data_IF_203939727663
#
_entry.id   IF_203939727663
#
_cell.length_a   1.000
_cell.length_b   1.000
_cell.length_c   1.000
_cell.angle_alpha   90.00
_cell.angle_beta   90.00
_cell.angle_gamma   90.00
#
_symmetry.space_group_name_H-M   'P 1'
#
loop_
_entity.id
_entity.type
_entity.pdbx_description
1 polymer ?
#
# COMPACT_ATOMS: atom_id res chain seq x y z
N UNK A 1 -17.12 -10.31 32.10
CA UNK A 1 -16.36 -10.69 31.56
C UNK A 1 -17.03 -10.48 30.08
N UNK A 2 -17.49 -9.71 29.79
CA UNK A 2 -18.97 -9.89 28.50
C UNK A 2 -17.43 -9.29 27.43
N UNK A 3 -16.91 -10.56 26.29
CA UNK A 3 -16.12 -10.22 25.43
C UNK A 3 -17.67 -9.44 24.30
N UNK A 4 -17.21 -8.62 23.94
CA UNK A 4 -18.17 -7.90 22.93
C UNK A 4 -17.11 -8.47 21.47
N UNK A 5 -18.27 -9.83 21.16
CA UNK A 5 -18.18 -10.23 19.38
C UNK A 5 -18.43 -9.15 18.90
N UNK A 6 -18.30 -8.36 18.28
CA UNK A 6 -18.39 -7.31 17.33
C UNK A 6 -18.38 -8.46 15.64
N UNK A 7 -20.00 -7.83 15.71
CA UNK A 7 -20.00 -8.89 14.35
C UNK A 7 -19.29 -8.88 13.21
N UNK A 8 -18.68 -9.88 12.48
CA UNK A 8 -18.22 -9.98 11.38
C UNK A 8 -18.36 -9.05 10.15
N UNK A 9 -19.46 -8.38 10.29
CA UNK A 9 -20.87 -8.14 9.46
C UNK A 9 -20.59 -6.57 9.41
N UNK A 10 -19.92 -5.52 10.00
CA UNK A 10 -19.62 -4.31 9.82
C UNK A 10 -18.58 -3.76 9.65
N UNK A 11 -17.51 -4.71 9.81
CA UNK A 11 -16.15 -3.83 9.19
C UNK A 11 -16.16 -4.10 7.44
N UNK A 12 -17.04 -4.81 7.12
CA UNK A 12 -17.36 -4.82 5.42
C UNK A 12 -18.10 -3.73 4.97
N UNK A 13 -18.82 -3.54 5.81
CA UNK A 13 -19.44 -2.15 5.46
C UNK A 13 -19.50 -0.30 5.24
N UNK A 14 -18.51 -0.57 5.73
CA UNK A 14 -17.79 0.85 6.18
C UNK A 14 -17.03 0.96 5.10
N UNK A 15 -15.93 0.16 4.30
CA UNK A 15 -15.00 0.86 3.76
C UNK A 15 -14.88 1.74 2.43
N UNK A 16 -14.13 2.67 1.70
CA UNK A 16 -14.21 3.59 1.17
C UNK A 16 -14.65 3.11 -0.03
N UNK A 17 -15.37 3.11 -1.06
CA UNK A 17 -15.44 2.53 -2.28
C UNK A 17 -14.91 3.81 -4.10
N UNK A 18 -14.70 4.95 -3.21
CA UNK A 18 -14.56 5.56 -4.18
C UNK A 18 -13.11 6.78 -3.86
N UNK A 19 -12.49 7.65 -4.80
CA UNK A 19 -11.31 8.38 -3.90
C UNK A 19 -11.72 8.97 -3.12
N UNK A 20 -12.54 9.88 -3.17
CA UNK A 20 -12.63 10.94 -2.70
C UNK A 20 -13.14 10.23 -0.71
N UNK A 21 -13.65 9.75 -0.69
CA UNK A 21 -13.63 8.58 0.67
C UNK A 21 -12.55 8.40 1.18
N UNK A 22 -11.60 7.06 0.25
CA UNK A 22 -10.05 7.27 0.22
C UNK A 22 -9.76 8.04 1.26
N UNK A 23 -9.55 9.57 0.45
CA UNK A 23 -8.65 10.24 0.85
C UNK A 23 -9.58 10.75 2.55
N UNK A 24 -10.02 10.80 2.43
CA UNK A 24 -11.04 10.65 3.79
C UNK A 24 -10.66 10.19 4.93
N UNK A 25 -10.85 8.74 4.95
CA UNK A 25 -10.00 7.59 5.39
C UNK A 25 -8.50 7.85 5.84
N UNK A 26 -7.98 8.41 4.74
CA UNK A 26 -6.63 8.50 5.35
C UNK A 26 -6.19 9.51 5.88
N UNK A 27 -6.59 11.11 5.63
CA UNK A 27 -6.48 11.99 6.57
C UNK A 27 -6.90 11.36 7.89
N UNK A 28 -7.81 11.09 7.68
CA UNK A 28 -8.81 10.71 9.63
C UNK A 28 -7.54 9.66 10.21
N UNK A 29 -7.10 8.79 9.58
CA UNK A 29 -5.73 7.89 10.02
C UNK A 29 -4.81 8.27 10.68
N UNK A 30 -4.03 9.24 9.65
CA UNK A 30 -2.98 10.87 9.85
C UNK A 30 -3.32 11.25 11.49
N UNK A 31 -4.97 12.14 11.39
CA UNK A 31 -5.24 12.49 12.77
C UNK A 31 -4.93 12.04 13.49
N UNK A 32 -5.77 10.31 13.65
CA UNK A 32 -5.76 9.38 14.98
C UNK A 32 -4.13 9.09 15.23
N UNK A 33 -3.01 9.04 14.73
CA UNK A 33 -1.25 9.03 14.43
C UNK A 33 -0.95 10.04 15.49
N UNK A 34 -1.43 11.37 15.34
CA UNK A 34 -0.78 12.32 15.75
C UNK A 34 -0.09 13.15 14.77
N UNK A 35 -0.47 12.32 13.30
CA UNK A 35 0.74 13.32 12.41
C UNK A 35 0.40 14.89 12.30
N UNK A 36 1.60 15.81 12.18
CA UNK A 36 1.58 16.74 12.03
C UNK A 36 1.79 17.27 10.59
N UNK A 37 0.82 18.00 9.85
CA UNK A 37 1.61 17.74 8.61
C UNK A 37 2.45 19.04 8.53
N UNK A 38 2.62 19.58 8.84
CA UNK A 38 3.70 20.24 8.63
C UNK A 38 5.18 19.88 8.71
N UNK A 39 5.49 19.16 9.19
CA UNK A 39 6.59 18.06 9.51
C UNK A 39 7.06 17.69 7.98
N UNK A 40 6.11 17.51 6.90
CA UNK A 40 6.00 17.08 5.71
C UNK A 40 6.67 18.09 4.73
N UNK A 41 7.14 19.25 5.19
CA UNK A 41 7.61 20.34 4.36
C UNK A 41 6.86 20.95 3.35
N UNK A 42 7.43 20.71 2.05
CA UNK A 42 6.78 20.94 0.65
C UNK A 42 6.05 19.50 0.18
N UNK A 43 6.33 18.53 1.13
CA UNK A 43 5.51 17.06 0.49
C UNK A 43 4.23 17.11 0.66
N UNK A 44 3.72 16.75 -0.53
CA UNK A 44 2.19 16.26 -0.68
C UNK A 44 1.87 14.83 -1.03
N UNK A 45 0.96 14.49 -0.11
CA UNK A 45 0.19 13.36 -0.85
C UNK A 45 -0.24 12.94 -1.55
N UNK A 46 -0.09 12.19 -2.73
CA UNK A 46 -1.25 12.52 -3.78
C UNK A 46 -1.77 10.71 -3.88
N UNK A 47 -2.65 9.73 -3.79
CA UNK A 47 -2.52 8.75 -4.06
C UNK A 47 -3.61 8.63 -5.51
N UNK A 48 -3.92 9.51 -6.38
CA UNK A 48 -3.93 9.49 -7.71
C UNK A 48 -2.27 9.65 -8.47
N UNK A 49 -2.46 8.94 -9.28
CA UNK A 49 -1.41 9.06 -9.63
C UNK A 49 -1.75 8.89 -11.58
N UNK A 50 -0.97 9.97 -12.28
CA UNK A 50 -0.73 9.94 -13.74
C UNK A 50 -0.46 9.11 -14.59
N UNK A 51 -1.85 8.53 -15.16
CA UNK A 51 -1.38 7.98 -16.54
C UNK A 51 -0.39 7.65 -17.34
N UNK A 52 -0.04 9.31 -17.93
CA UNK A 52 0.85 8.90 -19.01
C UNK A 52 2.30 9.19 -18.83
N UNK A 53 2.81 9.19 -17.28
CA UNK A 53 3.55 8.50 -16.85
C UNK A 53 4.01 6.98 -17.19
N UNK A 54 2.84 6.55 -17.34
CA UNK A 54 3.36 4.79 -17.34
C UNK A 54 3.44 4.58 -18.95
N UNK A 55 3.53 5.22 -19.97
CA UNK A 55 3.94 5.43 -21.62
C UNK A 55 2.64 4.31 -22.15
N UNK A 56 3.06 4.28 -23.34
CA UNK A 56 1.93 3.59 -24.58
C UNK A 56 2.42 1.71 -24.82
N UNK A 57 3.82 1.99 -25.05
CA UNK A 57 4.36 0.21 -24.73
C UNK A 57 5.04 -0.09 -23.89
N UNK A 58 5.62 -1.27 -23.75
CA UNK A 58 6.45 -1.93 -22.72
C UNK A 58 7.79 -2.24 -23.23
N UNK A 59 9.45 -0.99 -22.92
CA UNK A 59 9.91 -1.06 -23.77
C UNK A 59 11.26 -2.17 -23.84
N UNK A 60 11.25 -2.79 -22.85
CA UNK A 60 12.00 -3.95 -22.86
C UNK A 60 11.32 -5.18 -22.13
N UNK A 61 12.20 -6.27 -22.12
CA UNK A 61 12.09 -7.56 -21.62
C UNK A 61 11.24 -8.35 -22.95
N UNK A 62 10.43 -9.55 -22.12
CA UNK A 62 9.99 -10.74 -23.01
C UNK A 62 8.64 -9.82 -24.37
N UNK A 63 8.61 -8.71 -23.21
CA UNK A 63 7.49 -8.09 -23.70
C UNK A 63 7.34 -6.76 -24.40
N UNK A 64 8.90 -6.49 -24.83
CA UNK A 64 9.14 -4.91 -25.72
C UNK A 64 8.40 -4.73 -26.74
N UNK A 65 7.40 -3.81 -27.23
CA UNK A 65 6.60 -3.76 -27.93
C UNK A 65 5.14 -3.90 -27.65
N UNK A 66 4.92 -4.20 -26.95
CA UNK A 66 3.54 -4.84 -26.70
C UNK A 66 2.75 -3.54 -25.92
N UNK A 67 1.70 -3.00 -26.75
CA UNK A 67 0.81 -2.75 -26.13
C UNK A 67 0.47 -2.32 -24.52
N UNK A 68 0.26 -1.63 -23.57
CA UNK A 68 0.24 -1.55 -22.47
C UNK A 68 -1.19 -1.44 -22.03
N UNK A 69 -1.96 -1.88 -21.31
CA UNK A 69 -3.41 -2.37 -20.94
C UNK A 69 -3.84 -1.33 -20.03
N UNK A 70 -4.97 -0.75 -20.30
CA UNK A 70 -5.81 0.50 -19.53
C UNK A 70 -6.53 0.16 -18.81
N UNK A 71 -7.47 -0.90 -19.21
CA UNK A 71 -8.69 -1.31 -18.43
C UNK A 71 -8.40 -3.41 -18.46
N UNK A 72 -9.25 -3.64 -17.82
CA UNK A 72 -9.20 -5.46 -16.99
C UNK A 72 -9.69 -5.96 -18.44
N UNK A 73 -10.62 -5.39 -19.01
CA UNK A 73 -10.80 -5.99 -20.12
C UNK A 73 -10.18 -6.73 -21.49
N UNK A 74 -9.16 -5.22 -21.51
CA UNK A 74 -7.97 -5.69 -22.45
C UNK A 74 -6.87 -6.74 -22.04
N UNK A 75 -7.04 -7.24 -20.85
CA UNK A 75 -5.61 -8.18 -20.59
C UNK A 75 -6.51 -9.70 -21.19
N UNK A 76 -5.37 -9.89 -21.94
CA UNK A 76 -5.84 -11.04 -22.68
C UNK A 76 -6.23 -12.70 -22.41
N UNK A 77 -5.75 -12.52 -20.80
CA UNK A 77 -6.16 -14.08 -20.15
C UNK A 77 -6.27 -13.79 -18.49
N UNK A 78 -7.25 -14.52 -17.98
CA UNK A 78 -7.61 -14.22 -16.78
C UNK A 78 -6.77 -14.64 -15.74
N UNK A 79 -5.71 -15.53 -15.73
CA UNK A 79 -4.82 -15.91 -15.05
C UNK A 79 -3.54 -14.63 -15.08
N UNK A 80 -3.47 -13.62 -15.75
CA UNK A 80 -2.51 -12.38 -15.95
C UNK A 80 -3.67 -11.41 -14.84
N UNK A 81 -4.78 -11.53 -15.42
CA UNK A 81 -5.65 -10.60 -13.92
C UNK A 81 -5.36 -10.93 -12.37
N UNK A 82 -5.71 -12.36 -12.55
CA UNK A 82 -5.75 -12.82 -10.99
C UNK A 82 -3.94 -12.51 -10.47
N UNK A 83 -3.33 -12.83 -11.67
CA UNK A 83 -1.79 -12.56 -10.65
C UNK A 83 -1.54 -10.89 -10.94
N UNK A 84 -1.98 -10.50 -11.19
CA UNK A 84 -2.02 -8.88 -10.96
C UNK A 84 -2.54 -8.35 -9.84
N UNK A 85 -3.62 -8.89 -9.49
CA UNK A 85 -4.74 -8.83 -8.07
C UNK A 85 -4.09 -9.22 -7.31
N UNK A 86 -3.34 -10.77 -7.18
CA UNK A 86 -2.36 -10.90 -6.18
C UNK A 86 -1.38 -10.17 -5.74
N UNK A 87 -0.37 -9.86 -6.86
CA UNK A 87 0.50 -8.87 -6.85
C UNK A 87 0.11 -7.93 -5.88
N UNK A 88 -0.52 -6.71 -6.43
CA UNK A 88 -1.48 -5.49 -5.38
C UNK A 88 -2.02 -5.79 -4.19
N UNK A 89 -2.96 -7.21 -4.18
CA UNK A 89 -2.35 -7.48 -2.91
C UNK A 89 -1.80 -7.60 -1.95
N UNK A 90 -0.81 -8.28 -2.69
CA UNK A 90 0.28 -8.44 -1.56
C UNK A 90 1.26 -7.20 -1.15
N UNK A 91 1.38 -6.47 -2.48
CA UNK A 91 2.19 -5.21 -2.23
C UNK A 91 1.38 -4.78 -0.88
N UNK A 92 -0.04 -4.44 -1.05
CA UNK A 92 -1.06 -3.59 -0.29
C UNK A 92 -0.58 -4.36 1.17
N UNK A 93 -0.64 -5.33 1.68
CA UNK A 93 -0.73 -5.83 2.66
C UNK A 93 0.96 -5.85 3.28
N UNK A 94 1.84 -5.73 2.65
CA UNK A 94 3.42 -5.26 3.02
C UNK A 94 3.30 -4.31 3.16
N UNK A 95 2.72 -2.76 2.62
CA UNK A 95 2.79 -1.83 3.22
C UNK A 95 1.99 -1.07 4.40
N UNK A 96 1.04 -1.93 4.89
CA UNK A 96 0.32 -1.51 6.08
C UNK A 96 0.68 -2.46 7.13
N UNK A 97 1.48 -3.70 6.69
CA UNK A 97 2.21 -4.54 7.44
C UNK A 97 3.76 -3.61 8.13
N UNK A 98 3.65 -2.86 7.22
CA UNK A 98 5.39 -2.24 7.56
C UNK A 98 5.14 -0.86 8.84
N UNK A 99 3.67 -0.62 8.72
CA UNK A 99 3.34 0.71 9.79
C UNK A 99 3.13 -0.02 11.42
N UNK A 100 2.47 -1.46 10.92
CA UNK A 100 2.73 -2.06 12.34
C UNK A 100 3.62 -2.64 13.13
N UNK A 101 4.67 -3.00 12.24
CA UNK A 101 6.44 -3.08 12.77
C UNK A 101 6.48 -1.86 13.31
N UNK A 102 6.66 -0.84 12.80
CA UNK A 102 7.24 0.18 13.02
C UNK A 102 6.35 1.17 14.24
N UNK A 103 5.33 0.75 14.75
CA UNK A 103 4.27 1.40 15.59
C UNK A 103 5.12 1.96 17.10
N UNK A 104 5.29 1.09 17.42
CA UNK A 104 6.19 0.67 18.97
C UNK A 104 7.33 1.94 18.88
N UNK A 105 7.77 1.42 17.62
CA UNK A 105 9.23 2.16 17.71
C UNK A 105 8.99 3.82 18.20
N UNK A 106 7.85 4.59 18.04
CA UNK A 106 7.58 5.73 18.31
C UNK A 106 8.13 6.37 19.97
N UNK A 107 7.81 5.23 20.80
CA UNK A 107 8.08 5.70 22.25
C UNK A 107 9.03 5.14 22.48
N UNK A 108 10.18 4.71 21.97
CA UNK A 108 11.38 4.66 22.23
C UNK A 108 12.51 5.57 20.88
N UNK A 109 11.81 6.42 20.30
CA UNK A 109 12.52 7.10 19.42
C UNK A 109 13.53 7.47 20.40
N UNK A 110 15.26 7.87 19.90
CA UNK A 110 16.00 8.16 20.42
C UNK A 110 16.27 9.89 20.21
N UNK A 111 15.59 10.25 19.76
CA UNK A 111 15.43 12.07 19.69
C UNK A 111 13.96 12.29 19.21
N UNK A 112 13.52 13.43 19.14
CA UNK A 112 11.89 14.07 18.40
C UNK A 112 12.01 14.06 16.50
N UNK A 113 13.58 13.89 16.58
CA UNK A 113 13.77 13.85 15.41
C UNK A 113 13.67 12.74 14.41
N UNK A 114 14.17 11.78 15.35
CA UNK A 114 13.90 10.29 14.86
C UNK A 114 12.16 9.86 14.76
N UNK A 115 11.71 10.03 15.64
CA UNK A 115 10.08 9.97 16.10
C UNK A 115 9.43 10.62 14.79
N UNK A 116 9.49 12.25 14.73
CA UNK A 116 9.39 12.60 13.37
C UNK A 116 9.61 11.75 12.25
N UNK A 117 10.66 11.49 11.87
CA UNK A 117 11.27 11.06 11.04
C UNK A 117 10.48 9.18 10.82
N UNK A 118 10.28 8.67 11.67
CA UNK A 118 9.44 7.22 11.62
C UNK A 118 8.46 7.77 11.69
N UNK A 119 7.44 8.30 11.67
CA UNK A 119 6.26 9.05 11.60
C UNK A 119 6.01 9.55 10.21
N UNK A 120 6.85 10.20 9.44
CA UNK A 120 6.91 10.63 7.83
C UNK A 120 6.71 9.30 7.18
N UNK A 121 7.54 8.41 7.82
CA UNK A 121 7.77 6.81 7.25
C UNK A 121 6.45 6.58 7.36
N UNK A 122 5.96 6.29 8.13
CA UNK A 122 4.72 5.39 8.36
C UNK A 122 3.37 6.50 7.56
N UNK A 123 3.25 7.10 7.34
CA UNK A 123 2.61 8.10 6.60
C UNK A 123 3.00 7.57 5.38
N UNK A 124 4.27 7.38 4.29
CA UNK A 124 3.96 7.11 3.28
C UNK A 124 3.61 5.57 3.02
N UNK A 125 3.92 4.26 3.84
CA UNK A 125 3.57 3.29 3.78
C UNK A 125 2.23 2.83 3.87
N UNK A 126 1.74 3.56 4.79
CA UNK A 126 0.28 3.99 4.90
C UNK A 126 -0.59 4.08 3.73
N UNK A 127 -0.12 5.52 3.05
CA UNK A 127 -0.43 6.07 1.42
C UNK A 127 -0.25 5.17 0.44
N UNK A 128 0.65 4.20 0.62
CA UNK A 128 1.06 3.18 -0.38
C UNK A 128 -0.04 1.81 -0.50
N UNK A 129 -0.01 1.42 0.86
CA UNK A 129 -1.25 0.47 1.25
C UNK A 129 -2.57 1.24 0.78
N UNK A 130 -3.32 2.20 1.03
CA UNK A 130 -4.54 2.78 0.25
C UNK A 130 -3.92 2.89 -1.57
N UNK A 131 -3.06 3.39 -1.69
CA UNK A 131 -3.28 3.25 -3.17
C UNK A 131 -2.94 1.82 -3.93
N UNK A 132 -2.90 1.14 -3.11
CA UNK A 132 -2.85 -0.61 -3.98
C UNK A 132 -4.58 -1.16 -3.23
N UNK A 133 -5.01 -0.66 -2.25
CA UNK A 133 -6.48 -0.92 -2.41
C UNK A 133 -7.45 -0.05 -3.62
N UNK A 134 -7.05 1.02 -3.44
CA UNK A 134 -7.57 1.80 -4.59
C UNK A 134 -7.84 1.15 -5.84
N UNK A 135 -6.48 1.03 -6.32
CA UNK A 135 -6.13 0.36 -7.44
C UNK A 135 -7.48 -0.62 -7.69
N UNK A 136 -7.46 -1.67 -6.69
CA UNK A 136 -7.91 -3.30 -6.33
C UNK A 136 -9.23 -2.21 -7.14
N UNK A 137 -10.02 -1.52 -6.19
CA UNK A 137 -11.47 -0.98 -6.29
C UNK A 137 -11.70 -0.09 -7.68
N UNK A 138 -11.14 0.58 -8.25
CA UNK A 138 -11.29 1.17 -9.45
C UNK A 138 -11.27 0.32 -10.54
N UNK A 139 -10.01 -0.73 -10.11
CA UNK A 139 -10.09 -1.42 -11.88
C UNK A 139 -10.38 -2.60 -12.19
N UNK A 140 -10.69 -3.29 -10.92
CA UNK A 140 -11.12 -4.64 -11.02
C UNK A 140 -12.17 -5.26 -10.82
N UNK A 141 -13.25 -4.06 -10.46
CA UNK A 141 -14.40 -4.43 -10.33
C UNK A 141 -15.07 -5.34 -8.89
N UNK A 142 -15.86 -6.15 -8.66
CA UNK A 142 -16.66 -6.57 -7.44
C UNK A 142 -14.81 -7.68 -6.82
N UNK A 143 -14.14 -7.98 -7.94
CA UNK A 143 -13.17 -9.00 -7.45
C UNK A 143 -12.54 -8.33 -6.95
N UNK A 144 -11.74 -7.17 -7.41
CA UNK A 144 -10.86 -6.19 -6.56
C UNK A 144 -11.45 -5.48 -5.21
N UNK A 145 -12.81 -4.93 -5.58
CA UNK A 145 -13.76 -4.34 -4.00
C UNK A 145 -13.38 -5.60 -3.16
N UNK A 146 -13.69 -6.81 -3.09
CA UNK A 146 -13.40 -7.84 -1.76
C UNK A 146 -12.04 -8.23 -1.61
N UNK A 147 -11.29 -7.83 -2.74
CA UNK A 147 -9.66 -8.07 -1.93
C UNK A 147 -9.38 -6.91 -1.32
N UNK A 148 -9.62 -5.66 -1.69
CA UNK A 148 -9.60 -4.31 -0.95
C UNK A 148 -10.25 -4.29 0.31
N UNK A 149 -11.16 -4.66 0.22
CA UNK A 149 -11.95 -5.49 1.77
C UNK A 149 -11.52 -5.99 2.85
N UNK A 150 -10.65 -6.89 2.06
CA UNK A 150 -9.67 -8.17 2.81
C UNK A 150 -8.72 -7.16 3.48
N UNK A 151 -7.56 -6.16 2.45
CA UNK A 151 -6.51 -5.66 2.87
C UNK A 151 -6.97 -4.28 3.82
N UNK A 152 -7.85 -3.76 3.93
CA UNK A 152 -8.43 -3.28 5.25
C UNK A 152 -9.05 -3.66 6.51
N UNK A 153 -9.24 -4.99 6.51
CA UNK A 153 -10.20 -5.82 7.70
C UNK A 153 -8.62 -6.27 8.23
N UNK A 154 -7.80 -6.69 7.55
CA UNK A 154 -6.07 -7.13 8.10
C UNK A 154 -5.73 -5.86 9.02
N UNK A 155 -5.77 -4.69 8.22
CA UNK A 155 -4.99 -3.75 8.49
C UNK A 155 -5.80 -3.11 9.67
N UNK A 156 -6.91 -3.17 10.05
CA UNK A 156 -7.61 -2.65 11.21
C UNK A 156 -7.96 -3.60 12.62
N UNK A 157 -7.57 -4.79 11.77
CA UNK A 157 -7.88 -5.65 12.84
C UNK A 157 -6.00 -6.14 13.61
N UNK A 158 -5.28 -5.93 12.47
CA UNK A 158 -3.83 -6.20 12.76
C UNK A 158 -3.77 -7.88 12.70
N UNK A 159 -4.41 -8.33 11.56
CA UNK A 159 -3.86 -9.69 11.21
C UNK A 159 -2.76 -10.29 10.93
N UNK A 160 -2.99 -11.65 10.72
CA UNK A 160 -1.73 -11.71 10.05
C UNK A 160 -1.66 -11.71 8.78
N UNK A 161 0.07 -11.18 8.31
CA UNK A 161 0.12 -10.44 7.47
C UNK A 161 0.16 -11.68 6.59
N UNK A 162 0.42 -11.45 5.12
CA UNK A 162 0.43 -12.35 4.24
C UNK A 162 2.39 -12.86 3.48
N UNK A 163 2.96 -11.94 3.76
CA UNK A 163 4.60 -12.14 4.07
C UNK A 163 5.16 -12.75 5.46
N UNK A 164 5.58 -13.57 6.14
CA UNK A 164 5.29 -14.45 7.18
C UNK A 164 6.77 -13.01 7.84
N UNK A 165 7.85 -13.06 7.22
CA UNK A 165 8.81 -11.62 7.84
C UNK A 165 8.40 -10.32 8.20
N UNK A 166 6.72 -10.22 7.69
CA UNK A 166 5.71 -8.85 8.55
C UNK A 166 4.73 -9.51 9.52
N UNK A 167 5.28 -10.44 9.97
CA UNK A 167 4.35 -10.78 11.16
C UNK A 167 5.31 -10.51 12.59
N UNK A 168 6.84 -11.09 12.11
CA UNK A 168 7.87 -10.29 13.47
C UNK A 168 7.61 -8.95 13.95
N UNK A 169 7.61 -8.64 15.20
CA UNK A 169 7.99 -6.94 15.69
C UNK A 169 9.57 -6.52 15.29
N UNK A 170 9.35 -5.41 15.16
CA UNK A 170 11.03 -4.69 15.25
C UNK A 170 10.72 -4.10 16.53
N UNK A 171 11.62 -4.93 17.66
CA UNK A 171 11.93 -4.05 19.13
C UNK A 171 12.51 -2.91 19.06
N UNK A 172 13.86 -3.07 18.10
CA UNK A 172 15.26 -1.80 18.08
C UNK A 172 15.22 -0.98 17.15
N UNK A 173 15.75 -0.07 17.32
CA UNK A 173 15.99 1.21 16.29
C UNK A 173 16.81 0.37 15.52
N UNK A 174 18.23 -0.40 15.64
CA UNK A 174 19.03 -0.98 15.19
C UNK A 174 18.72 -2.41 14.02
N UNK A 175 17.20 -2.95 14.36
CA UNK A 175 16.86 -3.66 13.66
C UNK A 175 16.07 -2.59 12.50
N UNK A 176 15.29 -1.76 13.13
CA UNK A 176 14.39 -0.96 12.14
C UNK A 176 15.54 -0.50 11.02
N UNK A 177 16.70 0.05 11.08
CA UNK A 177 17.77 0.20 10.44
C UNK A 177 18.02 -0.69 9.34
N UNK A 178 18.24 -1.71 9.68
CA UNK A 178 19.11 -3.03 9.01
C UNK A 178 17.90 -3.33 8.31
N UNK A 179 16.29 -3.78 8.88
CA UNK A 179 15.51 -4.02 7.92
C UNK A 179 14.66 -3.17 7.02
N UNK A 180 14.99 -2.15 7.09
CA UNK A 180 14.49 -0.89 6.04
C UNK A 180 15.72 -0.53 4.86
N UNK A 181 17.03 -0.77 5.26
CA UNK A 181 18.56 -0.76 4.79
C UNK A 181 17.82 -2.02 3.59
N UNK A 182 17.60 -3.38 3.94
CA UNK A 182 18.22 -4.19 3.12
C UNK A 182 16.63 -4.51 2.39
N UNK A 183 14.84 -4.69 3.22
CA UNK A 183 14.15 -4.81 2.50
C UNK A 183 14.12 -3.63 1.54
N UNK A 184 14.24 -2.23 1.78
CA UNK A 184 13.62 -1.24 1.12
C UNK A 184 14.50 -1.33 -0.13
N UNK A 185 15.68 -1.88 0.28
CA UNK A 185 16.46 -1.70 -1.35
C UNK A 185 16.49 -3.21 -2.38
N UNK A 186 15.67 -4.03 -1.95
CA UNK A 186 15.05 -5.15 -2.82
C UNK A 186 13.91 -4.66 -3.23
N UNK A 187 12.74 -3.77 -2.39
CA UNK A 187 11.57 -3.53 -2.28
C UNK A 187 11.89 -2.24 -3.68
N UNK A 188 13.06 -1.33 -3.44
CA UNK A 188 13.09 -0.32 -4.82
C UNK A 188 13.42 -0.92 -6.08
N UNK A 189 13.67 -2.12 -6.37
CA UNK A 189 14.11 -2.96 -7.41
C UNK A 189 13.56 -3.99 -7.91
N UNK A 190 12.13 -4.21 -7.06
CA UNK A 190 10.85 -4.68 -7.59
C UNK A 190 9.49 -3.28 -7.68
N UNK A 191 9.45 -2.17 -7.66
CA UNK A 191 9.15 -1.23 -7.31
C UNK A 191 9.47 -0.67 -8.92
N UNK A 192 10.66 -1.16 -9.39
CA UNK A 192 11.26 -0.68 -11.08
C UNK A 192 10.92 -1.62 -11.50
N UNK A 193 10.81 -2.73 -11.20
CA UNK A 193 9.98 -3.96 -12.72
C UNK A 193 8.63 -3.35 -12.91
N UNK A 194 8.15 -3.02 -11.43
CA UNK A 194 6.85 -3.50 -11.21
C UNK A 194 6.05 -1.81 -12.30
N UNK A 195 7.46 -0.78 -12.43
CA UNK A 195 6.64 0.44 -13.34
C UNK A 195 6.91 0.31 -14.46
N UNK A 196 7.50 -1.08 -14.82
CA UNK A 196 7.25 -1.74 -16.70
C UNK A 196 6.46 -2.41 -16.91
N UNK A 197 5.36 -2.60 -15.98
CA UNK A 197 3.87 -3.40 -15.99
C UNK A 197 3.29 -3.29 -17.15
N UNK A 198 2.78 -4.46 -17.90
CA UNK A 198 1.86 -3.82 -19.09
C UNK A 198 0.60 -3.46 -18.69
N UNK A 199 0.25 -3.60 -17.35
CA UNK A 199 -0.54 -3.10 -16.74
C UNK A 199 -0.74 -1.67 -16.12
N UNK A 200 -0.96 -0.93 -17.18
CA UNK A 200 -0.47 0.97 -17.00
C UNK A 200 -1.06 1.54 -15.73
N UNK A 201 -2.15 1.20 -14.82
CA UNK A 201 -2.67 1.78 -13.38
C UNK A 201 -1.69 1.54 -12.37
N UNK A 202 -1.10 -0.08 -12.72
CA UNK A 202 -0.09 -0.69 -11.67
C UNK A 202 1.38 0.15 -11.56
N UNK A 203 1.76 0.41 -13.54
CA UNK A 203 3.04 0.71 -13.65
C UNK A 203 3.19 2.61 -13.21
N UNK A 204 2.32 3.29 -13.74
CA UNK A 204 2.13 4.42 -12.84
C UNK A 204 1.98 4.89 -11.37
N UNK A 205 2.03 3.70 -10.73
CA UNK A 205 0.97 4.08 -9.18
C UNK A 205 2.56 3.67 -8.31
N UNK A 206 3.46 3.12 -9.32
CA UNK A 206 5.15 2.73 -9.27
C UNK A 206 6.26 4.14 -9.05
N UNK A 207 5.21 5.25 -9.38
CA UNK A 207 6.59 6.67 -9.83
C UNK A 207 6.42 7.36 -9.12
N UNK A 208 4.82 7.79 -8.06
CA UNK A 208 4.87 8.51 -6.63
C UNK A 208 6.18 8.39 -5.86
#
# INVERSE_FOLDING_TARGET
MLGLFMAETDVVQNYPTNFEAWIEEFNDWQTRIGFDPSWLGDYRFDIKFDWDTAGGEIEFGDFEGMPKWERRMQIPQQNITDAIITMVSVQGDTEFASVEQQNHLLETAPTEYDKKSALRIMCEEQRHGWQMAYLLCAFFGEQGVREAAKLLERNAQEGTRILGSFNEPIDHWLDFFMFTHFIDRDGKYQLKMLSTSSFKPLAASMGP
#
